data_IF_341459814016
#
_entry.id   IF_341459814016
#
_cell.length_a   1.000
_cell.length_b   1.000
_cell.length_c   1.000
_cell.angle_alpha   90.00
_cell.angle_beta   90.00
_cell.angle_gamma   90.00
#
_symmetry.space_group_name_H-M   'P 1'
#
loop_
_entity.id
_entity.type
_entity.pdbx_description
1 polymer ?
#
# COMPACT_ATOMS: atom_id res chain seq x y z
N UNK A 1 -33.03 10.58 17.08
CA UNK A 1 -31.79 11.93 16.92
C UNK A 1 -30.34 10.93 17.70
N UNK A 2 -30.41 9.60 18.00
CA UNK A 2 -29.72 8.58 18.39
C UNK A 2 -28.54 7.91 18.61
N UNK A 3 -28.49 8.09 16.84
CA UNK A 3 -27.29 6.87 16.59
C UNK A 3 -26.37 7.37 16.16
N UNK A 4 -25.96 8.96 16.18
CA UNK A 4 -24.19 9.66 15.38
C UNK A 4 -23.77 9.62 16.04
N UNK A 5 -23.77 10.01 17.79
CA UNK A 5 -22.90 10.03 18.64
C UNK A 5 -22.13 8.83 19.24
N UNK A 6 -22.92 7.52 19.00
CA UNK A 6 -22.12 6.06 19.27
C UNK A 6 -21.42 5.32 18.46
N UNK A 7 -21.41 5.85 17.25
CA UNK A 7 -20.61 5.59 16.32
C UNK A 7 -18.80 5.31 16.33
N UNK A 8 -18.47 6.34 17.08
CA UNK A 8 -16.88 5.58 17.65
C UNK A 8 -16.46 5.10 18.95
N UNK A 9 -17.54 4.83 19.71
CA UNK A 9 -17.61 3.78 20.65
C UNK A 9 -17.89 2.36 20.23
N UNK A 10 -18.80 2.47 19.35
CA UNK A 10 -18.90 0.79 18.62
C UNK A 10 -18.23 0.79 17.78
N UNK A 11 -16.66 1.59 17.45
CA UNK A 11 -15.57 1.38 16.64
C UNK A 11 -14.59 0.67 17.23
N UNK A 12 -14.70 1.25 18.48
CA UNK A 12 -13.43 0.82 19.82
C UNK A 12 -13.73 0.09 20.12
N UNK A 13 -15.22 -0.41 20.64
CA UNK A 13 -16.07 -2.07 21.05
C UNK A 13 -15.42 -3.08 20.12
N UNK A 14 -15.65 -2.86 19.16
CA UNK A 14 -15.29 -3.83 17.43
C UNK A 14 -13.97 -3.80 17.44
N UNK A 15 -13.03 -3.09 17.49
CA UNK A 15 -11.85 -3.32 17.37
C UNK A 15 -10.99 -3.94 18.49
N UNK A 16 -11.63 -3.78 19.83
CA UNK A 16 -11.42 -4.09 21.17
C UNK A 16 -11.76 -5.43 21.65
N UNK A 17 -13.06 -5.82 20.79
CA UNK A 17 -13.46 -7.22 20.77
C UNK A 17 -12.66 -7.92 19.37
N UNK A 18 -12.27 -7.85 18.46
CA UNK A 18 -11.72 -8.18 17.57
C UNK A 18 -10.26 -8.88 18.27
N UNK A 19 -9.76 -7.82 18.51
CA UNK A 19 -7.97 -8.05 19.26
C UNK A 19 -8.28 -9.60 20.66
N UNK A 20 -9.23 -8.97 21.02
CA UNK A 20 -9.54 -10.30 22.20
C UNK A 20 -9.90 -11.77 21.49
N UNK A 21 -10.74 -11.88 20.59
CA UNK A 21 -10.83 -13.26 19.76
C UNK A 21 -9.97 -13.74 19.19
N UNK A 22 -8.25 -12.37 18.58
CA UNK A 22 -7.44 -12.79 17.96
C UNK A 22 -6.48 -13.61 19.21
N UNK A 23 -6.60 -12.80 19.87
CA UNK A 23 -5.47 -13.16 21.03
C UNK A 23 -5.96 -14.49 21.73
N UNK A 24 -7.72 -15.09 22.30
CA UNK A 24 -8.19 -16.11 22.36
C UNK A 24 -7.81 -17.10 21.69
N UNK A 25 -7.84 -16.92 19.75
CA UNK A 25 -7.41 -18.27 19.43
C UNK A 25 -6.21 -18.23 19.11
N UNK A 26 -4.92 -17.65 19.54
CA UNK A 26 -3.24 -17.70 18.97
C UNK A 26 -3.02 -18.27 20.39
N UNK A 27 -3.96 -18.04 21.89
CA UNK A 27 -3.50 -18.78 23.05
C UNK A 27 -4.33 -20.06 22.93
N UNK A 28 -5.27 -20.49 23.05
CA UNK A 28 -6.02 -21.85 22.60
C UNK A 28 -5.05 -22.68 21.71
N UNK A 29 -4.72 -22.17 20.31
CA UNK A 29 -3.88 -23.25 19.92
C UNK A 29 -2.35 -23.34 20.33
N UNK A 30 -2.12 -22.41 20.39
CA UNK A 30 -0.44 -22.22 21.54
C UNK A 30 -0.74 -23.50 22.80
N UNK A 31 -1.93 -23.57 23.70
CA UNK A 31 -2.16 -24.05 25.04
C UNK A 31 -2.77 -25.51 23.98
N UNK A 32 -2.87 -25.66 22.57
CA UNK A 32 -3.59 -27.01 22.23
C UNK A 32 -2.04 -27.55 21.88
N UNK A 33 -1.30 -27.05 21.49
CA UNK A 33 0.49 -27.29 21.03
C UNK A 33 1.26 -28.29 22.37
N UNK A 34 0.90 -27.48 23.08
CA UNK A 34 1.78 -27.36 24.20
C UNK A 34 1.02 -29.08 25.25
N UNK A 35 -0.29 -28.97 25.44
CA UNK A 35 -0.55 -30.17 25.56
C UNK A 35 -0.70 -31.57 24.77
N UNK A 36 -0.67 -31.33 23.24
CA UNK A 36 -0.30 -32.47 22.80
C UNK A 36 1.11 -32.90 22.78
N UNK A 37 2.15 -31.85 22.73
CA UNK A 37 3.41 -32.46 23.40
C UNK A 37 3.79 -32.85 24.60
N UNK A 38 2.98 -32.29 25.33
CA UNK A 38 2.76 -32.76 26.62
C UNK A 38 2.49 -34.84 26.42
N UNK A 39 1.40 -34.99 26.22
CA UNK A 39 0.67 -36.39 25.69
C UNK A 39 1.46 -37.35 25.21
N UNK A 40 2.49 -36.88 24.17
CA UNK A 40 3.75 -37.76 23.25
C UNK A 40 4.86 -37.58 24.29
N UNK A 41 4.85 -36.84 25.32
CA UNK A 41 5.47 -37.28 26.21
C UNK A 41 5.46 -38.21 26.92
N UNK A 42 4.53 -38.58 27.87
CA UNK A 42 3.81 -39.18 28.12
C UNK A 42 3.43 -40.81 27.55
N UNK A 43 3.09 -40.58 26.55
CA UNK A 43 3.18 -42.02 25.48
C UNK A 43 5.26 -42.30 25.31
N UNK A 44 5.76 -41.56 25.00
CA UNK A 44 7.22 -42.10 24.67
C UNK A 44 7.78 -42.45 26.34
N UNK A 45 7.00 -42.11 27.67
CA UNK A 45 7.81 -42.62 29.38
C UNK A 45 6.67 -44.00 29.04
N UNK A 46 5.80 -43.86 28.70
CA UNK A 46 4.99 -45.63 28.69
C UNK A 46 5.50 -46.34 27.77
N UNK A 47 5.90 -46.53 26.89
CA UNK A 47 6.64 -46.90 26.15
C UNK A 47 8.56 -46.97 26.44
N UNK A 48 8.64 -46.60 27.28
CA UNK A 48 10.42 -47.14 27.92
C UNK A 48 9.63 -47.62 29.07
N UNK A 49 9.08 -48.23 29.93
CA UNK A 49 8.47 -48.54 30.88
C UNK A 49 8.19 -49.69 30.43
N UNK A 50 7.26 -49.84 29.36
CA UNK A 50 7.03 -51.27 28.59
C UNK A 50 8.29 -52.07 27.81
N UNK A 51 9.70 -51.27 27.37
CA UNK A 51 10.69 -51.80 26.88
C UNK A 51 11.84 -52.06 28.53
N UNK A 52 11.83 -51.35 29.38
CA UNK A 52 12.40 -51.70 30.34
C UNK A 52 11.45 -53.80 30.68
N UNK A 53 10.16 -53.93 31.14
CA UNK A 53 9.53 -54.57 31.83
C UNK A 53 9.89 -55.82 30.86
N UNK A 54 9.60 -56.08 29.23
CA UNK A 54 10.19 -56.80 28.88
C UNK A 54 11.69 -57.35 28.50
N UNK A 55 12.47 -56.29 28.79
CA UNK A 55 13.78 -56.50 28.99
C UNK A 55 14.80 -57.02 30.47
N UNK A 56 13.38 -57.10 31.37
CA UNK A 56 13.78 -57.38 32.79
C UNK A 56 13.36 -58.70 33.06
N UNK A 57 12.70 -59.43 32.10
CA UNK A 57 12.33 -60.86 32.36
C UNK A 57 13.47 -61.81 32.35
N UNK A 58 14.61 -60.83 33.04
CA UNK A 58 15.89 -62.48 33.14
C UNK A 58 15.15 -64.14 34.10
N UNK A 59 14.21 -64.05 34.26
CA UNK A 59 13.87 -65.48 34.82
C UNK A 59 12.92 -65.68 33.83
N UNK A 60 12.99 -66.92 32.83
CA UNK A 60 12.98 -67.65 31.52
C UNK A 60 11.50 -68.49 31.93
N UNK A 61 10.81 -68.01 32.31
CA UNK A 61 9.71 -69.40 32.85
C UNK A 61 8.50 -67.87 33.02
N UNK A 62 7.86 -66.49 33.22
CA UNK A 62 6.97 -65.70 33.16
C UNK A 62 6.53 -65.16 32.23
N UNK A 63 5.29 -65.49 31.72
CA UNK A 63 3.93 -65.09 30.56
C UNK A 63 4.41 -63.42 30.62
N UNK A 64 5.28 -62.86 29.09
CA UNK A 64 4.92 -61.27 29.00
C UNK A 64 3.35 -61.00 28.70
N UNK A 65 3.11 -60.38 30.07
CA UNK A 65 1.76 -59.72 29.93
C UNK A 65 1.34 -58.96 28.47
N UNK A 66 0.25 -59.30 27.64
CA UNK A 66 -0.30 -58.12 26.07
C UNK A 66 -0.11 -57.01 26.32
N UNK A 67 0.25 -56.59 27.54
CA UNK A 67 0.06 -55.06 27.94
C UNK A 67 1.52 -54.23 27.11
N UNK A 68 2.18 -54.71 27.86
CA UNK A 68 3.59 -54.08 27.18
C UNK A 68 4.05 -53.92 26.00
N UNK A 69 3.98 -55.24 25.52
CA UNK A 69 3.75 -55.57 23.83
C UNK A 69 2.45 -54.48 23.15
N UNK A 70 1.60 -54.33 23.25
CA UNK A 70 0.15 -53.22 22.84
C UNK A 70 0.72 -51.90 22.94
N UNK A 71 1.71 -52.00 24.07
CA UNK A 71 2.41 -50.12 24.45
C UNK A 71 2.93 -49.86 23.40
N UNK A 72 4.04 -50.66 23.33
CA UNK A 72 5.33 -50.42 22.40
C UNK A 72 4.56 -50.75 20.69
N UNK A 73 3.51 -51.30 20.77
CA UNK A 73 3.02 -50.98 19.40
C UNK A 73 2.28 -50.02 18.56
N UNK A 74 1.42 -49.65 19.99
CA UNK A 74 0.96 -48.13 20.09
C UNK A 74 1.63 -47.43 19.04
N UNK A 75 2.82 -47.08 19.51
CA UNK A 75 3.33 -45.96 19.00
C UNK A 75 3.99 -46.03 17.41
N UNK A 76 3.37 -45.71 16.59
CA UNK A 76 2.91 -45.48 15.14
C UNK A 76 3.58 -44.27 13.99
N UNK A 77 3.82 -43.41 15.23
CA UNK A 77 3.92 -42.30 14.23
C UNK A 77 5.30 -40.87 15.14
N UNK A 78 5.47 -41.60 16.27
CA UNK A 78 6.72 -40.75 17.04
C UNK A 78 8.13 -41.60 16.59
N UNK A 79 8.97 -40.78 15.73
CA UNK A 79 10.42 -40.97 15.14
C UNK A 79 11.03 -41.56 16.72
N UNK A 80 11.91 -42.73 16.53
CA UNK A 80 12.55 -42.71 17.79
C UNK A 80 13.91 -43.56 17.41
N UNK A 81 15.13 -43.17 18.06
CA UNK A 81 16.13 -44.45 18.52
C UNK A 81 16.86 -44.95 20.13
N UNK A 82 16.92 -45.42 20.18
CA UNK A 82 17.41 -46.22 21.12
C UNK A 82 19.25 -46.20 21.37
N UNK A 83 19.32 -45.74 22.04
CA UNK A 83 21.06 -45.90 22.56
C UNK A 83 21.52 -46.27 23.55
N UNK A 84 22.43 -47.01 23.32
CA UNK A 84 23.31 -46.97 24.89
C UNK A 84 23.59 -45.81 25.70
N UNK A 85 24.38 -45.96 26.79
CA UNK A 85 24.72 -44.78 27.39
C UNK A 85 25.80 -44.03 26.74
N UNK A 86 26.88 -44.39 26.10
CA UNK A 86 27.54 -43.75 25.34
C UNK A 86 27.62 -43.65 23.78
N UNK A 87 25.95 -43.70 23.78
CA UNK A 87 25.26 -42.79 22.52
C UNK A 87 25.26 -43.85 21.31
N UNK A 88 25.60 -44.77 21.16
CA UNK A 88 25.77 -45.99 20.38
C UNK A 88 24.01 -46.50 19.83
N UNK A 89 24.66 -46.56 18.88
CA UNK A 89 22.53 -46.78 18.39
C UNK A 89 22.31 -48.74 18.70
N UNK A 90 21.18 -48.73 19.22
CA UNK A 90 20.82 -50.10 19.36
C UNK A 90 20.02 -50.38 18.55
N UNK A 91 18.96 -49.69 19.11
CA UNK A 91 17.54 -50.30 17.76
C UNK A 91 16.58 -48.38 17.43
N UNK A 92 15.79 -48.47 16.29
CA UNK A 92 14.89 -47.60 16.06
C UNK A 92 13.32 -47.79 16.02
N UNK A 93 12.44 -46.81 15.69
CA UNK A 93 11.27 -46.38 15.43
C UNK A 93 10.76 -45.69 14.65
N UNK A 94 9.93 -45.78 13.09
CA UNK A 94 9.02 -45.22 12.55
C UNK A 94 10.17 -44.18 12.43
N UNK A 95 11.76 -44.70 11.88
CA UNK A 95 12.33 -44.07 10.67
C UNK A 95 13.21 -45.00 9.76
N UNK A 96 13.41 -44.78 8.64
CA UNK A 96 13.63 -45.41 7.24
C UNK A 96 14.80 -45.84 8.01
N UNK A 97 14.93 -47.37 7.61
CA UNK A 97 15.86 -47.94 7.46
C UNK A 97 17.14 -47.73 6.97
N UNK A 98 16.99 -47.24 5.70
CA UNK A 98 18.14 -46.32 5.21
C UNK A 98 19.12 -45.55 6.10
N UNK A 99 18.47 -44.66 6.77
CA UNK A 99 18.82 -43.44 7.41
C UNK A 99 19.72 -44.01 8.64
N UNK A 100 19.57 -44.83 9.58
CA UNK A 100 20.16 -45.72 10.77
C UNK A 100 21.48 -46.85 10.13
N UNK A 101 21.58 -46.40 8.74
CA UNK A 101 23.14 -47.52 7.81
C UNK A 101 24.09 -46.37 8.52
N UNK A 102 23.66 -45.03 8.23
CA UNK A 102 25.13 -44.23 8.16
C UNK A 102 25.08 -43.61 9.60
N UNK A 103 26.37 -44.00 10.15
CA UNK A 103 26.31 -43.83 11.51
C UNK A 103 26.30 -42.15 11.63
N UNK A 104 26.69 -41.12 10.45
CA UNK A 104 27.12 -39.70 10.65
C UNK A 104 25.30 -39.38 10.54
N UNK A 105 24.42 -40.05 9.69
CA UNK A 105 22.79 -39.69 9.86
C UNK A 105 22.05 -40.08 11.20
N UNK A 106 22.75 -40.99 12.01
CA UNK A 106 21.96 -41.43 13.55
C UNK A 106 22.72 -40.41 14.47
N UNK A 107 23.88 -39.87 14.10
CA UNK A 107 24.15 -38.57 14.85
C UNK A 107 23.52 -37.34 14.80
N UNK A 108 23.67 -36.83 13.52
CA UNK A 108 22.93 -35.89 13.24
C UNK A 108 21.57 -35.93 13.55
N UNK A 109 20.72 -37.20 13.71
CA UNK A 109 19.66 -37.15 13.92
C UNK A 109 18.95 -37.62 15.80
N UNK A 110 20.62 -37.86 16.25
CA UNK A 110 20.08 -37.74 17.99
C UNK A 110 20.20 -35.76 18.12
N UNK A 111 21.23 -35.70 17.59
CA UNK A 111 21.47 -33.94 17.65
C UNK A 111 19.92 -33.35 17.33
N UNK A 112 19.77 -33.75 16.26
CA UNK A 112 18.00 -32.99 15.99
C UNK A 112 16.92 -33.69 17.10
N UNK A 113 16.96 -34.42 17.56
CA UNK A 113 16.22 -34.84 18.68
C UNK A 113 16.42 -34.13 19.93
N UNK A 114 17.59 -34.07 20.66
CA UNK A 114 17.88 -33.58 21.62
C UNK A 114 17.35 -31.91 21.66
N UNK A 115 17.14 -31.76 20.23
CA UNK A 115 16.93 -30.08 20.28
C UNK A 115 15.38 -29.88 20.35
N UNK A 116 14.65 -30.87 20.17
CA UNK A 116 13.12 -31.08 19.70
C UNK A 116 12.95 -31.66 21.16
N UNK A 117 13.03 -32.67 21.89
CA UNK A 117 12.76 -33.21 22.98
C UNK A 117 13.92 -33.39 24.16
N UNK A 118 13.86 -33.69 25.32
CA UNK A 118 14.81 -34.43 26.18
C UNK A 118 14.41 -35.72 26.12
N UNK A 119 15.48 -36.39 25.82
CA UNK A 119 15.74 -37.88 25.94
C UNK A 119 15.06 -38.33 27.39
N UNK A 120 14.97 -39.28 27.20
CA UNK A 120 14.02 -40.42 28.09
C UNK A 120 14.80 -41.72 28.49
N UNK A 121 15.16 -41.51 29.86
CA UNK A 121 16.29 -42.70 30.19
C UNK A 121 15.49 -43.88 30.95
N UNK A 122 15.80 -44.89 30.09
CA UNK A 122 15.75 -46.33 30.07
C UNK A 122 16.53 -46.92 32.03
N UNK A 123 15.87 -46.78 32.87
CA UNK A 123 16.38 -47.66 33.78
C UNK A 123 16.31 -49.16 33.94
N UNK A 124 17.36 -49.89 34.54
CA UNK A 124 17.36 -51.37 34.76
C UNK A 124 17.99 -51.13 36.30
N UNK A 125 17.35 -52.06 37.23
CA UNK A 125 17.81 -51.94 38.48
C UNK A 125 18.16 -50.62 39.15
N UNK A 126 17.40 -49.53 38.98
CA UNK A 126 17.92 -47.84 39.17
C UNK A 126 19.40 -47.24 38.45
N UNK A 127 20.04 -48.20 37.39
CA UNK A 127 21.01 -47.47 36.82
C UNK A 127 20.17 -47.18 35.57
N UNK A 128 20.55 -46.27 34.93
CA UNK A 128 20.79 -45.53 33.31
C UNK A 128 21.01 -46.64 32.40
N UNK A 129 20.68 -47.61 32.16
CA UNK A 129 20.98 -48.78 30.96
C UNK A 129 21.05 -47.95 29.20
N UNK A 130 19.67 -47.31 28.95
CA UNK A 130 20.04 -47.08 27.63
C UNK A 130 19.62 -45.59 27.75
N UNK A 131 19.17 -44.73 26.66
CA UNK A 131 18.54 -43.69 26.31
C UNK A 131 17.32 -43.50 25.10
N UNK A 132 16.79 -42.83 25.35
CA UNK A 132 15.68 -42.96 24.13
C UNK A 132 15.57 -41.21 23.73
N UNK A 133 16.13 -41.12 21.96
CA UNK A 133 15.79 -40.10 21.83
C UNK A 133 14.81 -39.79 20.69
N UNK A 134 13.77 -39.51 20.92
CA UNK A 134 12.72 -38.97 19.70
C UNK A 134 12.36 -37.91 19.60
N UNK A 135 11.60 -37.63 18.18
CA UNK A 135 11.71 -36.40 17.28
C UNK A 135 10.22 -36.03 17.63
N UNK A 136 9.59 -34.80 17.22
CA UNK A 136 8.02 -34.96 16.99
C UNK A 136 7.38 -35.90 16.10
N UNK A 137 6.30 -35.86 16.09
CA UNK A 137 5.22 -36.62 15.29
C UNK A 137 5.18 -35.97 14.05
N UNK A 138 5.20 -36.63 12.80
CA UNK A 138 4.82 -35.38 11.69
C UNK A 138 3.49 -34.55 11.84
N UNK A 139 2.81 -34.95 12.84
CA UNK A 139 1.56 -34.19 13.47
C UNK A 139 1.79 -33.07 14.21
N UNK A 140 2.56 -33.46 15.11
CA UNK A 140 3.39 -32.32 16.14
C UNK A 140 3.85 -31.26 14.79
N UNK A 141 4.86 -31.98 14.07
CA UNK A 141 5.53 -30.87 13.20
C UNK A 141 4.05 -29.75 12.40
N UNK A 142 3.50 -30.48 11.88
CA UNK A 142 2.56 -29.61 11.14
C UNK A 142 2.09 -28.28 12.12
N UNK A 143 1.37 -29.10 13.04
CA UNK A 143 0.81 -28.44 14.41
C UNK A 143 1.77 -26.81 15.10
N UNK A 144 3.03 -26.47 14.85
CA UNK A 144 3.95 -26.29 15.47
C UNK A 144 4.10 -24.80 14.05
N UNK A 145 3.49 -24.99 13.37
CA UNK A 145 3.73 -23.51 11.98
C UNK A 145 1.74 -23.41 11.68
N UNK A 146 1.03 -23.84 12.71
CA UNK A 146 -0.41 -23.42 12.65
C UNK A 146 -0.94 -22.04 13.45
N UNK A 147 0.09 -21.53 14.23
CA UNK A 147 -0.15 -20.28 14.85
C UNK A 147 0.68 -19.01 13.46
N UNK A 148 1.68 -19.63 13.12
CA UNK A 148 1.88 -18.32 12.34
C UNK A 148 1.16 -18.46 10.96
N UNK A 149 0.82 -19.57 10.29
CA UNK A 149 0.00 -19.31 9.49
C UNK A 149 -1.41 -18.56 9.45
N UNK A 150 -2.17 -18.79 10.94
CA UNK A 150 -3.19 -17.75 11.23
C UNK A 150 -3.03 -16.43 11.71
N UNK A 151 -2.08 -15.81 11.64
CA UNK A 151 -1.46 -14.39 11.76
C UNK A 151 -1.04 -13.83 10.41
N UNK A 152 -0.70 -14.82 9.66
CA UNK A 152 -0.49 -14.30 8.20
C UNK A 152 -1.67 -14.47 7.63
N UNK A 153 -2.86 -15.12 8.04
CA UNK A 153 -4.00 -15.14 7.59
C UNK A 153 -4.96 -13.55 8.28
N UNK A 154 -4.89 -13.13 9.29
CA UNK A 154 -4.88 -12.11 9.89
C UNK A 154 -4.24 -10.56 9.20
N UNK A 155 -3.27 -10.57 8.87
CA UNK A 155 -2.75 -9.71 7.92
C UNK A 155 -2.84 -8.97 7.09
N UNK A 156 -3.09 -10.67 6.54
CA UNK A 156 -3.66 -10.02 4.56
C UNK A 156 -4.82 -9.57 4.78
N UNK A 157 -5.93 -10.33 5.82
CA UNK A 157 -7.13 -9.76 5.73
C UNK A 157 -6.92 -8.53 6.42
N UNK A 158 -6.36 -7.82 7.24
CA UNK A 158 -6.20 -6.46 8.13
C UNK A 158 -5.77 -6.05 6.41
N UNK A 159 -4.79 -6.17 5.74
CA UNK A 159 -4.42 -5.43 4.53
C UNK A 159 -5.25 -5.24 3.59
N UNK A 160 -6.37 -6.01 3.37
CA UNK A 160 -7.53 -5.92 2.06
C UNK A 160 -8.83 -5.21 2.97
N UNK A 161 -9.12 -5.55 3.71
CA UNK A 161 -9.64 -4.09 4.50
C UNK A 161 -9.71 -2.73 4.54
N UNK A 162 -7.95 -2.60 4.70
CA UNK A 162 -7.32 -0.95 4.90
C UNK A 162 -7.19 -0.64 3.75
N UNK A 163 -7.28 -1.90 2.45
CA UNK A 163 -6.96 -0.93 1.04
C UNK A 163 -8.56 -0.83 0.28
N UNK A 164 -9.32 -1.56 1.03
CA UNK A 164 -10.71 -1.75 0.59
C UNK A 164 -11.39 0.00 1.47
N UNK A 165 -11.74 0.13 2.44
CA UNK A 165 -11.65 1.61 2.88
C UNK A 165 -10.86 2.38 2.31
N UNK A 166 -9.47 2.56 2.32
CA UNK A 166 -8.67 3.41 1.96
C UNK A 166 -9.46 3.74 0.09
N UNK A 167 -9.83 3.04 -0.54
CA UNK A 167 -10.14 3.18 -1.96
C UNK A 167 -11.60 3.64 -2.11
N UNK A 168 -12.83 2.93 -0.86
CA UNK A 168 -13.85 3.51 -0.79
C UNK A 168 -14.04 5.06 -0.34
N UNK A 169 -13.22 5.74 0.62
CA UNK A 169 -13.13 7.18 0.56
C UNK A 169 -12.92 7.56 0.16
N UNK A 170 -11.54 7.70 -0.81
CA UNK A 170 -11.13 8.28 -1.91
C UNK A 170 -12.30 8.15 -3.06
N UNK A 171 -12.79 7.26 -3.55
CA UNK A 171 -14.27 7.11 -4.54
C UNK A 171 -15.08 8.04 -3.98
N UNK A 172 -15.65 8.10 -2.71
CA UNK A 172 -16.23 9.13 -2.23
C UNK A 172 -16.67 10.49 -2.51
N UNK A 173 -15.34 10.78 -1.94
CA UNK A 173 -14.17 12.31 -1.91
C UNK A 173 -14.44 12.61 -3.37
N UNK A 174 -13.73 11.95 -4.23
CA UNK A 174 -14.40 11.58 -6.00
C UNK A 174 -15.37 12.40 -6.41
N UNK A 175 -16.52 11.30 -5.89
CA UNK A 175 -17.64 11.87 -6.56
C UNK A 175 -18.54 12.96 -5.62
N UNK A 176 -18.31 13.24 -4.50
CA UNK A 176 -18.84 14.50 -3.92
C UNK A 176 -18.42 16.05 -4.47
N UNK A 177 -16.90 16.07 -4.29
CA UNK A 177 -15.85 16.88 -5.17
C UNK A 177 -16.55 16.93 -6.71
N UNK A 178 -16.71 16.11 -7.64
CA UNK A 178 -17.63 15.72 -8.86
C UNK A 178 -19.11 16.12 -9.24
N UNK A 179 -19.53 15.97 -7.90
CA UNK A 179 -21.07 16.32 -8.28
C UNK A 179 -20.83 17.86 -7.46
N UNK A 180 -20.30 18.15 -6.69
CA UNK A 180 -20.62 19.80 -6.73
C UNK A 180 -19.88 20.41 -7.37
N UNK A 181 -19.15 20.68 -7.98
CA UNK A 181 -18.02 21.03 -9.55
C UNK A 181 -19.39 20.91 -10.21
N UNK A 182 -19.78 19.89 -10.49
CA UNK A 182 -21.21 20.33 -11.60
C UNK A 182 -21.96 21.15 -11.66
N UNK A 183 -22.61 20.83 -9.70
CA UNK A 183 -23.52 21.63 -9.59
C UNK A 183 -23.67 23.44 -9.41
N UNK A 184 -22.24 23.26 -8.56
CA UNK A 184 -21.60 24.90 -8.67
C UNK A 184 -21.55 25.02 -10.08
N UNK A 185 -20.97 24.72 -11.04
CA UNK A 185 -20.98 25.33 -12.38
C UNK A 185 -22.21 25.94 -13.25
N UNK A 186 -23.38 24.32 -12.37
CA UNK A 186 -24.85 24.87 -13.31
C UNK A 186 -25.35 26.05 -12.80
N UNK A 187 -24.77 26.05 -11.03
CA UNK A 187 -25.59 27.28 -10.54
C UNK A 187 -25.01 28.63 -10.81
N UNK A 188 -23.78 28.74 -11.37
CA UNK A 188 -22.84 29.53 -11.40
C UNK A 188 -23.22 30.31 -13.19
N UNK A 189 -23.20 29.17 -13.85
CA UNK A 189 -23.59 29.34 -15.38
C UNK A 189 -25.26 30.03 -15.67
N UNK A 190 -26.12 29.69 -15.04
CA UNK A 190 -27.49 30.65 -14.90
C UNK A 190 -27.31 32.12 -14.84
N UNK A 191 -26.91 32.62 -13.74
CA UNK A 191 -27.17 33.95 -13.37
C UNK A 191 -25.91 34.41 -14.81
N UNK A 192 -25.26 33.88 -15.27
CA UNK A 192 -24.06 34.61 -16.00
C UNK A 192 -24.58 34.45 -17.54
N UNK A 193 -25.35 33.97 -17.32
CA UNK A 193 -26.58 33.62 -19.14
C UNK A 193 -27.19 35.03 -18.84
N UNK A 194 -27.71 35.68 -17.38
CA UNK A 194 -28.50 36.57 -17.28
C UNK A 194 -27.66 37.34 -17.33
N UNK A 195 -26.66 37.93 -17.30
CA UNK A 195 -25.66 39.00 -17.58
C UNK A 195 -25.08 38.80 -18.72
N UNK A 196 -24.97 37.95 -19.98
CA UNK A 196 -24.87 38.18 -21.07
C UNK A 196 -26.08 38.94 -21.93
N UNK A 197 -27.20 38.20 -21.66
CA UNK A 197 -28.45 39.20 -21.52
C UNK A 197 -28.32 40.62 -21.88
N UNK A 198 -27.91 41.05 -20.34
CA UNK A 198 -27.93 42.18 -19.74
C UNK A 198 -27.17 42.84 -20.69
N UNK A 199 -25.63 42.42 -20.72
CA UNK A 199 -25.20 43.11 -21.90
C UNK A 199 -25.44 43.65 -23.33
N UNK A 200 -26.20 42.81 -23.93
CA UNK A 200 -26.75 42.42 -25.00
C UNK A 200 -27.53 43.97 -25.30
N UNK A 201 -28.28 43.91 -23.96
CA UNK A 201 -29.38 45.36 -23.84
C UNK A 201 -28.23 46.64 -23.66
N UNK A 202 -27.55 46.50 -22.97
CA UNK A 202 -27.06 47.73 -22.54
C UNK A 202 -25.96 48.45 -24.01
N UNK A 203 -25.51 47.07 -25.05
CA UNK A 203 -25.14 47.56 -25.88
C UNK A 203 -26.73 48.19 -27.41
N UNK A 204 -27.95 48.24 -27.15
CA UNK A 204 -28.62 49.01 -27.69
C UNK A 204 -28.88 50.10 -26.94
N UNK A 205 -28.24 50.70 -25.67
CA UNK A 205 -28.55 51.75 -25.21
C UNK A 205 -27.20 52.55 -25.41
N UNK A 206 -26.96 54.05 -25.50
CA UNK A 206 -25.94 55.14 -25.75
C UNK A 206 -24.82 54.97 -24.68
N UNK A 207 -24.41 53.51 -24.04
CA UNK A 207 -22.97 53.51 -23.42
C UNK A 207 -22.01 53.57 -23.97
N UNK A 208 -20.78 53.97 -23.37
CA UNK A 208 -19.54 53.75 -23.90
C UNK A 208 -19.36 52.57 -24.14
N UNK A 209 -19.02 51.83 -25.79
CA UNK A 209 -18.78 50.56 -25.65
C UNK A 209 -17.56 50.01 -25.30
N UNK A 210 -16.56 50.77 -24.94
CA UNK A 210 -15.52 50.58 -23.90
C UNK A 210 -15.66 49.29 -22.56
N UNK A 211 -16.73 50.03 -21.89
CA UNK A 211 -17.40 49.67 -20.68
C UNK A 211 -18.07 48.27 -20.93
N UNK A 212 -18.74 47.95 -21.53
CA UNK A 212 -19.80 47.18 -22.57
C UNK A 212 -18.55 45.99 -22.58
N UNK A 213 -17.32 46.33 -23.49
CA UNK A 213 -16.55 45.41 -24.10
C UNK A 213 -15.72 44.98 -22.63
N UNK A 214 -15.13 45.62 -21.71
CA UNK A 214 -14.54 45.02 -20.76
C UNK A 214 -15.61 43.85 -19.42
N UNK A 215 -16.99 44.52 -18.99
CA UNK A 215 -17.66 43.51 -18.91
C UNK A 215 -17.97 41.86 -19.82
N UNK A 216 -18.25 42.23 -21.16
CA UNK A 216 -17.94 41.03 -22.14
C UNK A 216 -16.89 39.93 -21.40
N UNK A 217 -15.48 40.80 -21.05
CA UNK A 217 -14.17 40.05 -21.32
C UNK A 217 -14.93 39.55 -19.92
N UNK A 218 -15.25 40.08 -19.00
CA UNK A 218 -15.08 39.61 -17.57
C UNK A 218 -16.17 38.38 -17.67
N UNK A 219 -17.63 38.36 -18.32
CA UNK A 219 -18.16 36.92 -18.33
C UNK A 219 -17.65 36.25 -19.33
N UNK A 220 -16.82 36.05 -20.06
CA UNK A 220 -16.65 35.72 -21.48
C UNK A 220 -15.29 34.79 -19.84
N UNK A 221 -14.78 35.28 -19.42
CA UNK A 221 -13.69 34.79 -18.64
C UNK A 221 -14.59 33.88 -17.52
N UNK A 222 -15.63 34.30 -16.60
CA UNK A 222 -16.56 33.48 -15.92
C UNK A 222 -17.20 32.29 -16.52
N UNK A 223 -17.61 32.57 -18.22
CA UNK A 223 -17.83 30.75 -18.18
C UNK A 223 -16.60 30.48 -18.78
N UNK A 224 -15.42 30.44 -19.01
CA UNK A 224 -14.57 29.70 -19.09
C UNK A 224 -13.85 29.13 -18.18
N UNK A 225 -14.46 29.55 -17.01
CA UNK A 225 -13.78 28.90 -15.20
C UNK A 225 -14.96 28.33 -15.23
N UNK A 226 -16.46 28.45 -15.56
CA UNK A 226 -17.73 27.71 -15.17
C UNK A 226 -17.09 26.65 -16.02
N UNK A 227 -16.96 27.02 -17.19
CA UNK A 227 -16.90 25.08 -17.89
C UNK A 227 -16.34 24.02 -17.63
N UNK A 228 -14.73 24.85 -17.00
CA UNK A 228 -13.59 23.92 -17.11
C UNK A 228 -14.12 23.29 -15.38
N UNK A 229 -14.98 24.28 -14.35
CA UNK A 229 -15.03 23.56 -13.02
C UNK A 229 -16.27 22.31 -13.28
N UNK A 230 -17.08 22.24 -14.61
CA UNK A 230 -18.04 21.36 -14.58
C UNK A 230 -17.54 20.24 -15.27
N UNK A 231 -15.97 20.42 -15.99
CA UNK A 231 -15.61 19.36 -16.67
C UNK A 231 -14.72 18.84 -15.21
N UNK A 232 -14.03 19.24 -14.38
CA UNK A 232 -13.87 18.45 -13.25
C UNK A 232 -14.93 17.52 -12.89
N UNK A 233 -16.57 17.73 -13.01
CA UNK A 233 -17.23 16.85 -12.37
C UNK A 233 -17.33 15.74 -13.34
N UNK A 234 -16.99 15.56 -14.51
CA UNK A 234 -17.36 14.21 -15.52
C UNK A 234 -15.81 13.68 -15.79
N UNK A 235 -15.97 12.33 -16.25
CA UNK A 235 -14.58 11.41 -16.44
C UNK A 235 -14.51 12.29 -18.04
N UNK A 236 -12.97 12.97 -18.38
CA UNK A 236 -13.31 13.37 -19.17
C UNK A 236 -12.30 12.51 -20.43
N UNK A 237 -12.76 12.64 -21.76
CA UNK A 237 -12.45 11.83 -22.54
C UNK A 237 -10.99 12.01 -23.21
N UNK A 238 -10.36 11.12 -23.36
CA UNK A 238 -8.55 10.99 -23.39
C UNK A 238 -8.28 10.80 -25.51
N UNK A 239 -8.02 11.53 -25.64
CA UNK A 239 -7.49 10.81 -27.17
C UNK A 239 -6.09 11.49 -27.60
N UNK A 240 -5.89 10.53 -28.34
CA UNK A 240 -4.50 10.59 -28.98
C UNK A 240 -3.88 12.08 -29.19
N UNK A 241 -2.78 12.77 -28.48
CA UNK A 241 -2.45 13.96 -29.23
C UNK A 241 -1.16 14.08 -28.85
N UNK A 242 -0.48 14.68 -29.75
CA UNK A 242 0.94 15.20 -30.14
C UNK A 242 1.31 16.50 -29.06
N UNK A 243 1.98 15.64 -27.89
CA UNK A 243 2.03 16.34 -26.56
C UNK A 243 3.13 17.61 -26.74
N UNK A 244 4.15 17.87 -27.68
CA UNK A 244 4.83 18.90 -27.78
C UNK A 244 4.44 20.18 -28.54
N UNK A 245 3.40 20.20 -29.53
CA UNK A 245 2.75 20.84 -29.89
C UNK A 245 1.95 21.14 -28.77
N UNK A 246 0.83 20.33 -28.23
CA UNK A 246 -0.36 21.16 -27.10
C UNK A 246 0.60 21.78 -26.27
N UNK A 247 1.99 21.22 -25.61
CA UNK A 247 2.60 22.35 -24.67
C UNK A 247 2.98 23.36 -25.27
N UNK A 248 3.95 23.65 -26.52
CA UNK A 248 4.27 24.76 -27.23
C UNK A 248 3.14 25.90 -27.46
N UNK A 249 1.55 25.74 -27.66
CA UNK A 249 0.56 26.17 -27.95
C UNK A 249 0.00 26.62 -26.22
N UNK A 250 -0.04 26.20 -25.53
CA UNK A 250 -0.22 26.50 -24.17
C UNK A 250 1.12 27.54 -23.39
N UNK A 251 2.36 27.09 -23.88
CA UNK A 251 3.69 27.91 -24.05
C UNK A 251 3.28 29.43 -24.00
N UNK A 252 3.48 29.20 -25.50
CA UNK A 252 3.26 30.55 -26.42
C UNK A 252 2.05 31.88 -26.02
N UNK A 253 0.68 30.99 -25.73
CA UNK A 253 -0.17 31.64 -25.38
C UNK A 253 -0.33 32.02 -23.51
N UNK A 254 0.74 31.50 -22.87
CA UNK A 254 1.10 31.79 -21.44
C UNK A 254 2.34 32.90 -21.63
N UNK A 255 3.45 33.10 -22.49
CA UNK A 255 4.31 34.10 -22.31
C UNK A 255 4.27 34.98 -23.35
N UNK A 256 3.09 35.58 -24.47
CA UNK A 256 2.21 36.34 -24.84
C UNK A 256 1.39 37.40 -24.02
N UNK A 257 0.81 36.77 -22.76
CA UNK A 257 0.21 37.50 -21.70
C UNK A 257 0.96 37.78 -20.51
N UNK A 258 2.62 37.61 -20.47
CA UNK A 258 2.84 37.43 -19.10
C UNK A 258 3.70 39.35 -19.12
N UNK A 259 3.92 39.34 -18.62
CA UNK A 259 5.30 40.31 -18.71
C UNK A 259 6.43 40.35 -19.38
N UNK A 260 6.95 41.00 -19.72
CA UNK A 260 8.17 41.27 -20.44
C UNK A 260 9.69 41.01 -19.53
N UNK A 261 9.95 41.20 -18.10
CA UNK A 261 10.52 40.97 -17.27
C UNK A 261 10.39 39.91 -16.82
N UNK A 262 9.70 38.70 -17.60
CA UNK A 262 10.04 36.92 -17.07
C UNK A 262 10.54 36.76 -18.77
N UNK A 263 11.40 35.72 -18.38
CA UNK A 263 12.41 35.48 -19.47
C UNK A 263 11.84 33.78 -19.40
N UNK A 264 10.94 33.58 -20.58
CA UNK A 264 10.38 32.46 -20.92
C UNK A 264 11.92 31.59 -22.06
N UNK A 265 11.48 30.25 -21.58
CA UNK A 265 12.41 29.24 -21.98
C UNK A 265 11.56 27.74 -22.76
N UNK A 266 11.53 27.56 -23.98
CA UNK A 266 11.41 25.92 -24.04
C UNK A 266 11.94 24.75 -24.68
N UNK A 267 11.90 23.97 -24.11
CA UNK A 267 12.97 22.92 -24.78
C UNK A 267 12.32 21.56 -24.76
N UNK A 268 11.79 20.78 -26.24
CA UNK A 268 11.56 19.45 -26.48
C UNK A 268 12.59 19.00 -27.59
N UNK A 269 12.30 17.37 -27.27
CA UNK A 269 12.67 16.94 -28.24
C UNK A 269 12.34 17.43 -30.06
N UNK A 270 12.91 16.55 -30.65
CA UNK A 270 12.88 17.06 -32.23
C UNK A 270 11.72 16.28 -32.49
N UNK A 271 11.81 14.91 -32.65
CA UNK A 271 10.52 14.14 -32.06
C UNK A 271 9.31 14.03 -31.89
N UNK A 272 8.34 13.66 -32.42
CA UNK A 272 7.15 14.16 -31.85
C UNK A 272 6.47 13.11 -30.96
N UNK A 273 5.89 13.57 -29.80
CA UNK A 273 5.68 12.66 -28.46
C UNK A 273 3.65 12.81 -28.85
N UNK A 274 3.37 11.32 -28.93
CA UNK A 274 1.94 11.00 -28.63
C UNK A 274 1.75 10.18 -27.36
N UNK A 275 0.43 10.89 -27.07
CA UNK A 275 -0.09 10.55 -25.55
C UNK A 275 -1.50 10.53 -25.70
N UNK A 276 -2.15 9.63 -24.71
CA UNK A 276 -3.61 9.68 -24.66
C UNK A 276 -3.84 11.32 -23.51
N UNK A 277 -4.40 12.27 -24.21
CA UNK A 277 -4.64 13.38 -23.28
C UNK A 277 -6.10 14.15 -23.65
N UNK A 278 -6.53 14.77 -22.74
CA UNK A 278 -7.63 15.60 -22.88
C UNK A 278 -7.15 16.78 -22.81
N UNK A 279 -6.82 17.53 -23.95
CA UNK A 279 -6.07 18.90 -24.32
C UNK A 279 -6.42 20.03 -23.68
N UNK A 280 -7.82 20.14 -23.60
CA UNK A 280 -8.32 21.54 -22.32
C UNK A 280 -7.54 21.12 -20.67
N UNK A 281 -8.10 20.12 -20.50
CA UNK A 281 -7.46 19.91 -18.88
C UNK A 281 -6.28 19.83 -18.86
N UNK A 282 -5.78 19.63 -19.69
CA UNK A 282 -3.93 19.48 -19.73
C UNK A 282 -3.23 21.04 -19.43
N UNK A 283 -4.17 21.74 -20.46
CA UNK A 283 -3.46 23.30 -21.03
C UNK A 283 -3.83 23.96 -19.75
N UNK A 284 -5.13 23.55 -18.75
CA UNK A 284 -4.96 24.48 -17.40
C UNK A 284 -4.31 23.75 -16.55
N UNK A 285 -3.91 22.58 -16.61
CA UNK A 285 -2.68 22.42 -15.51
C UNK A 285 -1.30 22.90 -15.55
N UNK A 286 -0.74 23.03 -17.02
CA UNK A 286 0.23 23.68 -17.70
C UNK A 286 0.19 25.44 -17.22
N UNK A 287 -1.22 25.97 -17.32
CA UNK A 287 -1.30 27.21 -17.08
C UNK A 287 -1.51 28.09 -15.48
N UNK A 288 -1.75 26.46 -14.91
CA UNK A 288 -1.51 26.66 -13.02
C UNK A 288 -0.37 26.76 -13.02
N UNK A 289 0.89 25.63 -13.42
CA UNK A 289 1.76 25.33 -12.91
C UNK A 289 2.76 26.78 -13.17
N UNK A 290 2.62 27.26 -14.92
CA UNK A 290 2.82 28.28 -14.85
C UNK A 290 2.90 29.63 -13.80
N UNK A 291 1.45 30.54 -13.80
CA UNK A 291 1.36 30.98 -12.65
C UNK A 291 1.78 31.00 -11.77
N UNK A 292 1.94 29.68 -10.97
CA UNK A 292 2.20 29.24 -9.75
C UNK A 292 3.68 29.92 -9.64
N UNK A 293 4.56 29.64 -10.80
CA UNK A 293 5.74 29.84 -11.11
C UNK A 293 6.42 31.11 -10.93
N UNK A 294 5.37 31.99 -12.07
CA UNK A 294 5.54 33.54 -11.94
C UNK A 294 5.13 34.16 -10.20
N UNK A 295 4.14 33.74 -9.86
CA UNK A 295 3.72 34.12 -8.64
C UNK A 295 4.75 33.98 -7.63
N UNK A 296 5.16 33.02 -7.70
CA UNK A 296 6.70 32.34 -6.66
C UNK A 296 8.04 33.47 -6.91
N UNK A 297 8.27 33.69 -8.22
CA UNK A 297 9.31 34.83 -8.80
C UNK A 297 8.81 36.28 -8.15
N UNK A 298 7.40 36.12 -7.91
CA UNK A 298 6.88 38.12 -7.88
C UNK A 298 6.96 38.76 -8.88
N UNK A 299 6.63 38.24 -10.12
CA UNK A 299 6.39 38.86 -11.55
C UNK A 299 7.43 38.71 -12.57
N UNK A 300 8.69 38.77 -11.64
CA UNK A 300 10.02 39.24 -13.01
C UNK A 300 11.50 37.80 -12.01
N UNK A 301 11.79 37.26 -13.67
CA UNK A 301 12.38 36.17 -12.89
C UNK A 301 12.55 35.44 -14.54
N UNK A 302 12.54 33.97 -14.58
CA UNK A 302 13.11 33.24 -15.75
C UNK A 302 12.03 31.91 -15.12
N UNK A 303 10.79 31.25 -16.43
CA UNK A 303 9.93 30.47 -16.29
C UNK A 303 10.89 29.72 -17.91
N UNK A 304 11.51 28.57 -17.45
CA UNK A 304 11.33 27.10 -18.41
C UNK A 304 10.26 26.32 -18.50
N UNK A 305 9.94 25.67 -19.44
CA UNK A 305 9.46 24.48 -19.67
C UNK A 305 9.87 23.48 -21.34
N UNK A 306 10.81 22.07 -20.15
CA UNK A 306 11.40 21.14 -20.77
C UNK A 306 10.61 19.93 -21.17
N UNK A 307 10.84 19.40 -22.16
CA UNK A 307 9.64 17.72 -22.70
C UNK A 307 11.13 17.04 -22.41
N UNK A 308 11.17 15.66 -21.67
CA UNK A 308 12.18 14.42 -21.38
C UNK A 308 11.13 13.39 -22.04
N UNK A 309 12.01 12.86 -23.22
CA UNK A 309 11.34 11.33 -23.40
C UNK A 309 12.11 10.48 -22.51
N UNK A 310 11.18 9.79 -21.75
CA UNK A 310 12.41 8.29 -21.48
C UNK A 310 11.61 6.88 -21.68
N UNK A 311 11.96 6.17 -22.75
CA UNK A 311 11.25 5.44 -23.31
C UNK A 311 10.10 5.11 -23.30
N UNK A 312 9.19 4.80 -22.85
CA UNK A 312 7.59 4.72 -22.53
C UNK A 312 7.18 5.61 -21.49
N UNK A 313 7.54 6.52 -21.00
CA UNK A 313 7.21 7.72 -20.25
C UNK A 313 7.65 8.91 -20.94
N UNK A 314 7.21 9.98 -20.81
CA UNK A 314 7.72 11.72 -21.24
C UNK A 314 7.48 12.21 -19.93
N UNK A 315 8.56 12.90 -19.59
CA UNK A 315 7.94 14.30 -18.86
C UNK A 315 8.41 15.45 -19.37
N UNK A 316 7.31 16.19 -17.91
CA UNK A 316 7.31 17.65 -18.98
C UNK A 316 7.46 18.30 -17.55
N UNK A 317 9.05 19.27 -17.38
CA UNK A 317 9.25 19.68 -16.09
C UNK A 317 8.88 21.33 -16.08
N UNK A 318 8.34 21.83 -15.58
CA UNK A 318 7.41 23.55 -15.41
C UNK A 318 9.06 24.07 -14.27
N UNK A 319 10.15 24.93 -14.67
CA UNK A 319 10.95 25.31 -13.61
C UNK A 319 10.88 26.91 -13.52
N UNK A 320 11.60 27.24 -12.31
CA UNK A 320 11.22 28.60 -11.90
C UNK A 320 12.46 29.43 -10.91
N UNK A 321 13.13 29.88 -11.25
CA UNK A 321 13.09 30.80 -10.62
C UNK A 321 13.71 31.68 -9.06
N UNK A 322 12.09 31.52 -8.29
CA UNK A 322 11.90 32.02 -7.55
C UNK A 322 11.89 31.08 -6.06
N UNK A 323 10.86 31.54 -4.97
CA UNK A 323 11.31 31.18 -3.52
C UNK A 323 11.58 30.19 -3.06
N UNK A 324 11.49 29.26 -4.11
CA UNK A 324 11.25 28.31 -3.70
C UNK A 324 10.47 27.48 -2.87
N UNK A 325 10.65 26.01 -2.25
CA UNK A 325 9.80 25.42 -1.38
C UNK A 325 10.57 24.30 -0.59
N UNK A 326 10.59 24.66 0.76
CA UNK A 326 11.19 23.61 1.74
C UNK A 326 10.45 22.00 1.62
N UNK A 327 11.38 20.81 1.55
CA UNK A 327 11.27 19.51 1.14
C UNK A 327 10.31 19.29 2.10
N UNK A 328 9.98 19.61 3.36
CA UNK A 328 8.52 19.28 4.75
C UNK A 328 7.40 19.23 3.46
N UNK A 329 7.10 20.13 2.60
CA UNK A 329 6.37 21.24 1.93
C UNK A 329 5.66 20.59 0.53
N UNK A 330 6.86 19.67 -0.14
CA UNK A 330 6.77 18.74 -1.24
C UNK A 330 5.28 17.76 -1.48
N UNK A 331 4.75 17.17 -0.50
CA UNK A 331 3.82 16.42 -0.64
C UNK A 331 2.39 17.61 -0.45
N UNK A 332 2.57 18.39 0.31
CA UNK A 332 1.65 19.23 1.14
C UNK A 332 0.75 20.28 -0.07
N UNK A 333 1.62 20.55 -0.86
CA UNK A 333 1.49 21.64 -1.79
C UNK A 333 0.33 21.52 -3.07
N UNK A 334 0.02 19.81 -3.04
CA UNK A 334 -0.91 19.23 -4.12
C UNK A 334 -2.46 18.85 -2.89
N UNK A 335 -2.25 19.41 -1.89
CA UNK A 335 -3.14 18.85 -0.83
C UNK A 335 -4.70 19.88 -0.97
N UNK A 336 -5.93 19.77 -1.12
CA UNK A 336 -6.99 20.99 -1.43
C UNK A 336 -6.69 21.60 -0.33
N UNK A 337 -7.03 23.11 -0.77
CA UNK A 337 -7.19 24.64 0.09
C UNK A 337 -5.73 24.94 0.94
N UNK A 338 -4.39 23.82 0.44
CA UNK A 338 -2.94 24.17 1.07
C UNK A 338 -2.75 25.90 -0.05
N UNK A 339 -2.45 26.73 0.66
CA UNK A 339 -1.74 27.96 0.27
C UNK A 339 -0.94 28.40 1.02
N UNK A 340 0.25 29.24 0.32
CA UNK A 340 0.72 30.11 1.17
C UNK A 340 0.33 31.68 0.60
N UNK A 341 -0.14 31.71 0.03
CA UNK A 341 -0.77 33.18 -0.40
C UNK A 341 -1.85 33.46 0.67
N UNK A 342 -2.13 35.23 0.74
CA UNK A 342 -2.86 35.69 1.97
C UNK A 342 -4.36 35.94 1.56
N UNK A 343 -4.41 35.60 -0.15
CA UNK A 343 -5.72 35.96 -0.86
C UNK A 343 -5.38 34.53 -2.07
N UNK A 344 -6.46 33.35 -2.15
CA UNK A 344 -6.46 32.10 -2.64
C UNK A 344 -6.89 31.26 -2.48
N UNK A 345 -7.80 29.97 -2.89
CA UNK A 345 -8.58 29.18 -2.38
C UNK A 345 -7.52 27.87 -1.85
N UNK A 346 -6.38 28.21 -2.60
CA UNK A 346 -5.22 26.60 -2.55
C UNK A 346 -6.38 25.82 -3.31
N UNK A 347 -6.85 25.97 -4.45
CA UNK A 347 -6.97 24.62 -5.35
C UNK A 347 -6.19 24.56 -6.50
N UNK A 348 -5.89 25.28 -6.67
CA UNK A 348 -4.58 25.40 -8.30
C UNK A 348 -4.10 23.70 -8.10
N UNK A 349 -3.01 23.73 -7.32
CA UNK A 349 -2.19 22.35 -7.61
C UNK A 349 -2.94 21.60 -7.13
N UNK A 350 -3.55 20.98 -6.03
CA UNK A 350 -4.54 19.76 -6.37
C UNK A 350 -5.70 19.56 -7.16
N UNK A 351 -6.32 20.18 -7.75
CA UNK A 351 -6.68 20.13 -9.24
C UNK A 351 -5.47 19.78 -10.16
N UNK A 352 -4.65 20.54 -10.57
CA UNK A 352 -3.42 19.76 -11.37
C UNK A 352 -3.07 18.44 -11.33
N UNK A 353 -2.70 18.13 -10.01
CA UNK A 353 -2.69 17.00 -9.44
C UNK A 353 -4.21 15.67 -10.09
N UNK A 354 -5.43 16.54 -9.24
CA UNK A 354 -6.24 15.80 -9.92
C UNK A 354 -6.31 15.06 -11.34
N UNK A 355 -6.50 16.37 -12.40
CA UNK A 355 -6.38 15.59 -13.90
C UNK A 355 -5.21 15.14 -14.11
N UNK A 356 -3.94 15.25 -13.67
CA UNK A 356 -3.15 14.19 -14.00
C UNK A 356 -3.24 12.79 -13.38
N UNK A 357 -2.84 12.92 -12.49
CA UNK A 357 -2.94 11.28 -12.25
C UNK A 357 -4.70 10.46 -12.00
N UNK A 358 -5.52 11.57 -11.82
CA UNK A 358 -7.00 10.49 -11.70
C UNK A 358 -7.57 10.46 -13.56
N UNK A 359 -7.25 11.53 -13.97
CA UNK A 359 -7.80 11.50 -15.70
C UNK A 359 -6.85 11.53 -16.67
N UNK A 360 -5.29 11.26 -16.69
CA UNK A 360 -4.59 11.27 -17.73
C UNK A 360 -3.93 9.64 -17.28
N UNK A 361 -4.06 9.56 -16.13
CA UNK A 361 -3.07 8.15 -15.40
C UNK A 361 -1.84 8.41 -15.06
N UNK A 362 -1.20 9.64 -15.32
CA UNK A 362 0.09 10.12 -15.04
C UNK A 362 0.49 10.29 -13.71
N UNK A 363 1.30 11.27 -13.34
CA UNK A 363 2.36 11.68 -11.91
C UNK A 363 2.33 12.79 -12.19
N UNK A 364 1.87 13.59 -10.81
CA UNK A 364 2.63 14.93 -10.61
C UNK A 364 3.50 15.06 -9.52
N UNK A 365 4.45 15.70 -9.64
CA UNK A 365 5.27 16.02 -8.24
C UNK A 365 6.13 17.10 -8.26
N UNK A 366 6.72 17.53 -6.85
CA UNK A 366 8.36 18.64 -6.93
C UNK A 366 9.14 17.71 -7.03
N UNK A 367 9.88 18.06 -8.75
CA UNK A 367 10.64 17.31 -9.12
C UNK A 367 12.19 17.56 -7.72
N UNK A 368 12.59 18.86 -8.01
CA UNK A 368 13.71 19.93 -6.83
C UNK A 368 12.79 21.02 -6.66
N UNK A 369 13.65 20.92 -5.75
CA UNK A 369 13.24 22.88 -4.78
C UNK A 369 14.03 23.27 -4.24
N UNK A 370 14.43 24.42 -4.05
CA UNK A 370 15.45 25.30 -3.25
C UNK A 370 15.40 26.40 -2.89
N UNK A 371 15.09 26.69 -1.88
CA UNK A 371 15.01 28.09 -0.72
C UNK A 371 15.93 29.25 -1.67
N UNK A 372 14.74 30.29 -2.07
CA UNK A 372 15.29 31.23 -2.99
C UNK A 372 16.30 30.99 -4.60
N UNK A 373 16.31 29.55 -4.83
CA UNK A 373 16.67 29.21 -5.98
C UNK A 373 15.71 28.79 -6.81
N UNK A 374 14.77 28.36 -6.55
CA UNK A 374 13.33 28.24 -7.69
C UNK A 374 12.89 26.67 -7.36
N UNK A 375 12.15 26.28 -7.81
CA UNK A 375 10.82 25.22 -7.92
C UNK A 375 10.88 24.19 -9.17
N UNK A 376 11.33 23.11 -9.59
CA UNK A 376 10.74 22.64 -10.42
C UNK A 376 9.45 21.46 -10.39
N UNK A 377 8.34 21.69 -11.01
CA UNK A 377 7.58 21.00 -10.71
C UNK A 377 7.75 19.64 -12.40
N UNK A 378 7.13 17.99 -11.97
CA UNK A 378 7.39 17.51 -13.09
C UNK A 378 5.97 16.79 -13.18
N UNK A 379 5.73 16.92 -14.38
CA UNK A 379 4.41 15.62 -14.90
C UNK A 379 4.74 14.91 -15.81
N UNK A 380 4.16 13.41 -15.59
CA UNK A 380 4.96 11.92 -16.16
C UNK A 380 3.89 11.83 -16.05
N UNK A 381 3.55 11.49 -17.89
CA UNK A 381 2.17 10.59 -18.27
C UNK A 381 3.09 8.86 -19.65
N UNK A 382 2.32 8.34 -20.15
CA UNK A 382 2.43 7.51 -20.67
C UNK A 382 2.74 7.96 -22.10
N UNK A 383 3.85 7.64 -22.98
CA UNK A 383 4.13 7.85 -24.06
C UNK A 383 3.65 6.27 -25.16
N UNK A 384 2.70 6.73 -26.07
CA UNK A 384 2.56 5.64 -27.42
C UNK A 384 3.59 5.11 -27.72
#
# INVERSE_FOLDING_TARGET
MTLTANRNALRWILILASFIIISLILWNTYAFFQNFKAEERTKMQNWSFSYTEINDVNNLNEDIGELPLKIMQSNTSTPMLLTDVDGNYISHKNIPDEIVKDPAEVAMLIEKYKGENRPIEVKYEGEVRNLVYYGNSPLLNKLKYYPLALLLIIILFAAVVYFFYRSSKIATQNKLWSGMAKETAHQIGTPLSSLVGWTEILKSEHIDPNHIKEIEKDITRLQIITDRFSKIGSMPTLKKTELIQATQDAYEYLKSRSSKLIEFEFKSPSEPIYVNLNEQLYEWTIENLVKNAIDAMKGKGKVSISIIQESKQVRINVSDNGKGLPRSLFKRVFEPGYTSKKRGWGLGLSLSKRIIEDYHNGKIKVLQSELNKGTTMQISLASL
#
